data_IF_942868242520
#
_entry.id   IF_942868242520
#
_cell.length_a   1.000
_cell.length_b   1.000
_cell.length_c   1.000
_cell.angle_alpha   90.00
_cell.angle_beta   90.00
_cell.angle_gamma   90.00
#
_symmetry.space_group_name_H-M   'P 1'
#
loop_
_entity.id
_entity.type
_entity.pdbx_description
1 polymer ?
#
# COMPACT_ATOMS: atom_id res chain seq x y z
N UNK A 1 14.70 -8.44 -1.52
CA UNK A 1 13.52 -8.08 -0.80
C UNK A 1 12.66 -8.71 -1.43
N UNK A 2 11.19 -9.49 -1.07
CA UNK A 2 10.25 -9.91 -1.69
C UNK A 2 9.21 -9.03 -1.99
N UNK A 3 9.11 -7.96 -2.98
CA UNK A 3 8.50 -6.48 -2.79
C UNK A 3 7.33 -6.91 -4.06
N UNK A 4 6.00 -6.50 -3.66
CA UNK A 4 5.41 -6.61 -4.63
C UNK A 4 4.62 -5.58 -5.34
N UNK A 5 4.40 -5.39 -6.47
CA UNK A 5 4.01 -4.32 -7.90
C UNK A 5 2.69 -4.74 -8.19
N UNK A 6 1.69 -4.13 -7.77
CA UNK A 6 0.70 -4.33 -8.34
C UNK A 6 -0.32 -3.50 -9.65
N UNK A 7 -1.03 -3.80 -10.24
CA UNK A 7 -1.54 -2.95 -11.82
C UNK A 7 -2.89 -3.27 -11.89
N UNK A 8 -3.38 -2.22 -11.05
CA UNK A 8 -5.11 -1.92 -11.14
C UNK A 8 -5.41 -1.55 -12.24
N UNK A 9 -6.48 -2.16 -12.95
CA UNK A 9 -6.77 -1.70 -14.41
C UNK A 9 -8.29 -1.86 -14.58
N UNK A 10 -9.12 -0.40 -15.02
CA UNK A 10 -10.41 -0.43 -15.68
C UNK A 10 -10.50 -1.52 -16.78
N UNK A 11 -11.53 -2.37 -16.82
CA UNK A 11 -11.30 -3.69 -17.91
C UNK A 11 -12.01 -2.48 -19.54
N UNK A 12 -13.14 -1.61 -18.66
CA UNK A 12 -13.94 -1.30 -20.35
C UNK A 12 -12.99 0.21 -20.95
N UNK A 13 -12.28 0.73 -20.06
CA UNK A 13 -11.25 1.79 -20.41
C UNK A 13 -9.81 1.63 -20.43
N UNK A 14 -9.24 0.60 -20.19
CA UNK A 14 -7.95 -0.12 -19.74
C UNK A 14 -7.29 1.32 -19.32
N UNK A 15 -7.57 1.96 -18.55
CA UNK A 15 -6.82 3.05 -17.95
C UNK A 15 -6.98 2.07 -16.42
N UNK A 16 -5.23 2.09 -16.00
CA UNK A 16 -4.60 1.64 -14.82
C UNK A 16 -3.52 2.31 -14.22
N UNK A 17 -4.01 1.98 -13.53
CA UNK A 17 -2.40 2.18 -11.89
C UNK A 17 -1.52 1.33 -11.66
N UNK A 18 -0.49 1.74 -11.51
CA UNK A 18 0.81 0.93 -10.88
C UNK A 18 1.00 1.30 -9.11
N UNK A 19 0.61 0.19 -8.32
CA UNK A 19 0.82 1.20 -7.00
C UNK A 19 2.08 -0.32 -6.86
N UNK A 20 3.12 0.79 -6.08
CA UNK A 20 4.59 0.50 -5.98
C UNK A 20 5.38 0.09 -6.99
N UNK A 21 6.11 0.61 -7.45
CA UNK A 21 7.21 0.42 -9.04
C UNK A 21 8.38 -0.52 -8.53
N UNK A 22 9.02 -0.26 -6.85
CA UNK A 22 10.02 -0.75 -6.81
C UNK A 22 10.95 -0.90 -8.21
N UNK A 23 11.50 -1.66 -8.39
CA UNK A 23 12.86 -1.91 -9.38
C UNK A 23 12.50 -3.09 -10.78
N UNK A 24 10.93 -2.93 -10.93
CA UNK A 24 10.43 -3.51 -12.00
C UNK A 24 9.86 -3.09 -13.22
N UNK A 25 10.47 -2.07 -13.49
CA UNK A 25 9.99 -0.78 -14.64
C UNK A 25 9.53 -1.48 -15.84
N UNK A 26 10.48 -2.87 -16.54
CA UNK A 26 10.80 -3.28 -17.63
C UNK A 26 9.21 -4.20 -17.33
N UNK A 27 9.34 -5.15 -16.33
CA UNK A 27 8.32 -6.35 -16.18
C UNK A 27 6.63 -5.58 -16.13
N UNK A 28 6.62 -4.22 -15.47
CA UNK A 28 5.33 -3.31 -15.65
C UNK A 28 4.90 -2.95 -16.74
N UNK A 29 6.45 -2.19 -17.71
CA UNK A 29 5.85 -2.17 -19.00
C UNK A 29 5.42 -3.05 -20.36
N UNK A 30 6.04 -4.43 -19.97
CA UNK A 30 5.79 -5.12 -20.79
C UNK A 30 4.67 -6.13 -20.56
N UNK A 31 4.23 -5.97 -19.13
CA UNK A 31 2.70 -6.25 -18.33
C UNK A 31 1.77 -5.77 -19.08
N UNK A 32 1.92 -3.94 -18.75
CA UNK A 32 1.20 -3.05 -19.39
C UNK A 32 0.87 -3.44 -20.93
N UNK A 33 1.51 -3.15 -21.52
CA UNK A 33 1.79 -3.45 -23.49
C UNK A 33 1.10 -4.62 -23.58
N UNK A 34 1.44 -5.78 -23.32
CA UNK A 34 1.12 -7.16 -23.06
C UNK A 34 -0.52 -7.25 -23.36
N UNK A 35 -1.25 -6.57 -22.60
CA UNK A 35 -2.90 -6.22 -22.16
C UNK A 35 -3.31 -4.83 -22.56
N UNK A 36 -3.03 -4.66 -23.20
CA UNK A 36 -3.44 -2.94 -23.79
C UNK A 36 -3.64 -1.95 -22.58
N UNK A 37 -2.92 -2.10 -21.37
CA UNK A 37 -3.33 -0.97 -20.80
C UNK A 37 -2.44 0.44 -20.70
N UNK A 38 -2.75 1.50 -20.31
CA UNK A 38 -2.95 2.83 -20.46
C UNK A 38 -2.57 3.47 -18.64
N UNK A 39 -1.38 3.01 -18.38
CA UNK A 39 -0.86 3.52 -17.35
C UNK A 39 -1.14 5.10 -16.85
N UNK A 40 -2.44 5.53 -16.30
CA UNK A 40 -2.46 6.66 -15.70
C UNK A 40 -1.35 7.39 -14.62
N UNK A 41 -1.36 6.59 -13.64
CA UNK A 41 -0.85 6.88 -12.48
C UNK A 41 -0.10 5.93 -11.70
N UNK A 42 0.80 6.60 -10.75
CA UNK A 42 1.85 5.76 -10.19
C UNK A 42 1.86 5.97 -8.97
N UNK A 43 0.67 5.12 -7.73
CA UNK A 43 0.81 5.68 -6.33
C UNK A 43 2.24 4.62 -5.76
N UNK A 44 2.64 5.67 -5.25
CA UNK A 44 3.32 4.85 -3.82
C UNK A 44 3.09 4.68 -2.62
N UNK A 45 2.95 3.55 -2.07
CA UNK A 45 1.86 3.52 -0.56
C UNK A 45 3.12 4.47 0.31
N UNK A 46 4.12 4.46 0.37
CA UNK A 46 5.14 5.00 1.24
C UNK A 46 6.24 5.83 0.35
N UNK A 47 7.27 6.25 1.25
CA UNK A 47 8.69 6.71 0.49
C UNK A 47 9.98 5.89 0.67
N UNK A 48 9.96 4.36 1.24
CA UNK A 48 10.69 3.77 0.81
C UNK A 48 11.54 3.81 -0.62
N UNK A 49 12.67 3.30 -0.52
CA UNK A 49 13.27 3.06 -1.84
C UNK A 49 12.70 1.93 -2.86
N UNK A 50 12.78 0.81 -1.85
CA UNK A 50 12.27 -0.69 -2.34
C UNK A 50 11.11 -0.58 -3.31
N UNK A 51 9.85 0.66 -2.83
CA UNK A 51 8.78 1.13 -3.31
C UNK A 51 8.90 1.94 -4.42
N UNK A 52 9.51 2.91 -4.27
CA UNK A 52 9.53 4.02 -5.34
C UNK A 52 10.82 3.89 -5.85
N UNK A 53 11.78 3.37 -6.62
CA UNK A 53 12.85 3.38 -7.09
C UNK A 53 12.74 3.77 -8.58
N UNK A 54 11.88 2.55 -9.41
CA UNK A 54 11.00 2.68 -10.73
C UNK A 54 10.32 3.86 -11.06
N UNK A 55 10.11 4.94 -10.11
CA UNK A 55 8.47 6.07 -10.27
C UNK A 55 9.15 6.62 -10.94
N UNK A 56 10.21 7.27 -11.08
CA UNK A 56 10.36 8.08 -12.21
C UNK A 56 10.80 7.68 -13.74
N UNK A 57 11.50 6.47 -14.06
CA UNK A 57 11.30 5.66 -14.95
C UNK A 57 10.42 5.15 -15.80
N UNK A 58 9.46 4.62 -14.92
CA UNK A 58 8.05 4.30 -15.64
C UNK A 58 7.52 5.05 -15.52
N UNK A 59 7.77 6.58 -15.00
CA UNK A 59 6.48 7.91 -15.49
C UNK A 59 7.03 8.33 -16.59
N UNK A 60 8.27 8.24 -16.84
CA UNK A 60 8.84 8.80 -18.27
C UNK A 60 8.38 7.93 -19.33
N UNK A 61 8.85 6.72 -19.46
CA UNK A 61 8.06 5.66 -20.24
C UNK A 61 6.40 5.89 -21.20
N UNK A 62 5.49 6.28 -19.61
CA UNK A 62 4.42 5.89 -19.86
C UNK A 62 3.67 7.20 -19.70
N UNK A 63 3.89 8.60 -19.35
CA UNK A 63 3.74 9.64 -18.94
C UNK A 63 2.34 9.55 -17.94
N UNK A 64 2.66 8.70 -16.86
CA UNK A 64 2.10 8.14 -16.19
C UNK A 64 2.58 9.93 -14.33
N UNK A 65 1.37 10.13 -14.06
CA UNK A 65 1.42 10.75 -13.28
C UNK A 65 1.89 10.04 -11.68
N UNK A 66 2.58 10.46 -11.12
CA UNK A 66 3.24 10.58 -10.08
C UNK A 66 2.46 10.84 -8.64
N UNK A 67 1.54 10.05 -7.61
CA UNK A 67 0.86 10.40 -6.57
C UNK A 67 1.02 9.50 -5.76
N UNK A 68 1.32 10.37 -4.37
CA UNK A 68 1.67 10.05 -2.77
C UNK A 68 1.34 10.78 -1.31
N UNK A 69 1.34 10.41 -0.57
CA UNK A 69 0.82 11.12 0.28
C UNK A 69 1.78 12.37 0.34
N UNK A 70 0.69 13.64 0.78
CA UNK A 70 1.07 14.66 1.14
C UNK A 70 2.74 14.99 1.93
N UNK A 71 3.10 13.73 2.93
CA UNK A 71 3.62 13.76 4.17
C UNK A 71 5.24 13.27 3.50
N UNK A 72 5.44 12.41 2.18
CA UNK A 72 5.89 11.67 1.41
C UNK A 72 6.84 12.47 0.76
N UNK A 73 8.35 12.53 0.96
CA UNK A 73 9.34 13.41 0.28
C UNK A 73 10.05 12.90 -0.97
N UNK A 74 9.34 11.95 -1.64
CA UNK A 74 9.66 12.02 -3.04
C UNK A 74 9.20 12.98 -3.83
N UNK A 75 9.43 12.75 -4.83
CA UNK A 75 9.09 13.52 -6.33
C UNK A 75 7.74 12.97 -6.31
N UNK A 76 6.25 13.55 -6.35
CA UNK A 76 5.00 13.99 -6.93
C UNK A 76 4.29 14.79 -7.47
N UNK A 77 3.58 14.02 -8.80
CA UNK A 77 2.42 14.93 -9.69
C UNK A 77 1.38 15.56 -8.99
N UNK A 78 0.94 14.81 -8.02
CA UNK A 78 -0.28 14.59 -7.10
C UNK A 78 0.08 14.53 -5.81
N UNK A 79 -0.42 15.61 -4.79
CA UNK A 79 -0.22 15.10 -3.35
C UNK A 79 -1.35 14.51 -2.96
N UNK A 80 -1.55 13.15 -1.87
CA UNK A 80 -3.18 13.26 -1.52
C UNK A 80 -2.85 12.95 -0.33
N UNK A 81 -4.59 13.02 0.38
CA UNK A 81 -4.50 13.17 1.70
C UNK A 81 -5.39 11.91 2.21
N UNK A 82 -5.54 11.61 3.67
CA UNK A 82 -6.51 10.32 4.25
C UNK A 82 -7.90 10.97 3.26
N UNK A 83 -9.07 9.92 2.80
CA UNK A 83 -9.85 10.00 2.29
C UNK A 83 -10.22 10.32 0.93
N UNK A 84 -9.14 10.67 -0.05
CA UNK A 84 -9.11 11.26 -1.03
C UNK A 84 -9.55 9.54 -1.58
N UNK A 85 -9.88 10.57 -3.18
CA UNK A 85 -9.90 9.06 -4.43
C UNK A 85 -9.45 9.44 -5.53
N UNK A 86 -8.69 8.67 -6.34
CA UNK A 86 -8.13 8.71 -7.16
C UNK A 86 -9.43 7.67 -8.74
N UNK A 87 -9.30 8.23 -9.21
CA UNK A 87 -10.44 7.72 -10.72
C UNK A 87 -9.34 7.07 -11.36
N UNK A 88 -9.53 5.53 -12.28
CA UNK A 88 -9.43 4.83 -13.33
C UNK A 88 -10.66 4.56 -13.93
N UNK A 89 -11.51 4.60 -15.39
CA UNK A 89 -12.56 4.56 -16.11
C UNK A 89 -13.43 4.97 -14.13
N UNK A 90 -13.74 3.46 -14.06
CA UNK A 90 -15.32 3.30 -13.29
C UNK A 90 -14.67 2.97 -11.68
N UNK A 91 -13.37 2.56 -11.62
CA UNK A 91 -12.99 2.21 -10.50
C UNK A 91 -12.66 3.70 -9.72
N UNK A 92 -13.20 3.05 -8.01
CA UNK A 92 -12.53 4.33 -7.20
C UNK A 92 -11.54 3.73 -6.41
N UNK A 93 -10.34 4.56 -5.89
CA UNK A 93 -8.91 4.21 -5.41
C UNK A 93 -9.55 5.03 -4.21
N UNK A 94 -9.84 4.66 -2.99
CA UNK A 94 -10.14 5.48 -1.67
C UNK A 94 -8.23 5.42 -1.45
N UNK A 95 -7.75 6.68 -0.70
CA UNK A 95 -6.76 6.87 -0.54
C UNK A 95 -6.78 6.38 1.51
N UNK A 96 -6.49 5.54 2.43
CA UNK A 96 -6.32 5.73 3.61
C UNK A 96 -5.15 5.79 4.08
N UNK A 97 -4.95 6.75 5.17
CA UNK A 97 -3.57 7.24 5.37
C UNK A 97 -3.52 6.62 6.93
N UNK A 98 -2.63 6.04 6.98
CA UNK A 98 -2.06 4.89 7.82
C UNK A 98 -0.51 4.97 8.35
N UNK A 99 -0.27 6.04 8.85
CA UNK A 99 1.24 6.13 9.28
C UNK A 99 0.66 5.33 10.62
N UNK A 100 2.73 5.21 11.06
CA UNK A 100 3.30 4.36 11.69
C UNK A 100 4.84 3.19 11.18
N UNK A 101 4.44 2.76 10.08
CA UNK A 101 6.14 2.19 9.32
C UNK A 101 6.53 3.19 8.83
N UNK A 102 6.24 4.23 8.34
CA UNK A 102 6.49 6.06 7.90
C UNK A 102 5.30 6.54 8.09
N UNK A 103 5.65 8.06 8.15
CA UNK A 103 4.90 9.37 8.18
C UNK A 103 3.79 9.49 6.62
N UNK A 104 4.21 8.82 5.94
CA UNK A 104 3.54 9.21 4.82
C UNK A 104 2.93 7.96 4.14
N UNK A 105 2.76 6.86 4.99
CA UNK A 105 2.23 5.18 4.41
C UNK A 105 0.57 5.75 4.33
N UNK A 106 0.76 4.87 3.42
CA UNK A 106 -0.96 4.97 3.19
C UNK A 106 -1.30 3.44 2.52
N UNK A 107 -2.53 3.35 2.70
CA UNK A 107 -3.03 2.18 1.74
C UNK A 107 -4.31 2.30 1.16
N UNK A 108 -4.62 1.46 -0.27
CA UNK A 108 -5.59 2.25 -1.01
C UNK A 108 -6.09 1.15 -1.11
N UNK A 109 -7.83 1.48 -0.52
CA UNK A 109 -9.18 0.44 -1.08
C UNK A 109 -9.36 0.61 -2.50
N UNK A 110 -9.91 -0.36 -3.48
CA UNK A 110 -10.18 -0.36 -4.67
C UNK A 110 -11.02 -1.61 -4.60
N UNK A 111 -12.67 -1.38 -4.79
CA UNK A 111 -13.30 -2.22 -4.36
C UNK A 111 -13.42 -3.25 -2.75
N UNK A 112 -13.15 -4.79 -3.20
CA UNK A 112 -12.92 -5.47 -2.05
C UNK A 112 -11.21 -5.74 -2.03
N UNK A 113 -10.43 -4.65 -2.26
CA UNK A 113 -9.02 -5.13 -2.29
C UNK A 113 -8.46 -3.56 -1.57
N UNK A 114 -7.57 -4.51 -0.62
CA UNK A 114 -6.35 -3.41 0.28
C UNK A 114 -4.98 -3.55 -0.06
N UNK A 115 -4.51 -2.47 -0.98
CA UNK A 115 -3.05 -2.52 -1.17
C UNK A 115 -2.41 -2.09 0.22
N UNK A 116 -2.03 -2.33 1.40
CA UNK A 116 -1.69 -2.19 2.34
C UNK A 116 0.04 -1.74 2.77
N UNK A 117 0.58 -1.79 1.52
CA UNK A 117 2.25 -1.45 1.60
C UNK A 117 2.56 -2.35 2.65
N UNK A 118 3.62 -1.30 3.25
CA UNK A 118 4.33 -1.80 4.52
C UNK A 118 3.11 -1.37 6.02
N UNK A 119 2.11 -1.39 5.94
CA UNK A 119 1.07 -0.71 6.99
C UNK A 119 0.50 -2.23 7.53
N UNK A 120 0.03 -3.36 7.17
CA UNK A 120 -0.06 -4.73 7.04
C UNK A 120 0.57 -5.92 5.69
N UNK A 121 1.33 -7.01 6.74
CA UNK A 121 1.33 -7.80 6.06
C UNK A 121 0.28 -9.06 6.34
N UNK A 122 0.56 -10.32 5.41
CA UNK A 122 0.08 -11.43 5.79
C UNK A 122 0.50 -12.23 6.56
N UNK A 123 0.22 -12.01 7.99
CA UNK A 123 0.63 -12.44 9.30
C UNK A 123 1.64 -11.65 9.94
N UNK A 124 1.87 -10.51 9.67
CA UNK A 124 2.72 -9.48 10.28
C UNK A 124 2.01 -8.45 10.03
N UNK A 125 3.25 -7.13 10.24
CA UNK A 125 2.87 -5.92 10.42
C UNK A 125 4.41 -5.32 10.23
N UNK A 126 4.37 -3.53 9.64
CA UNK A 126 5.55 -3.15 9.10
C UNK A 126 6.66 -2.98 10.50
N UNK A 127 7.49 -2.76 10.20
CA UNK A 127 8.30 -1.75 11.30
C UNK A 127 8.09 -0.51 11.51
N UNK A 128 8.61 -0.77 12.62
CA UNK A 128 8.14 1.24 12.95
C UNK A 128 9.85 1.43 13.90
N UNK A 129 11.21 0.79 13.85
CA UNK A 129 12.34 1.65 14.41
C UNK A 129 12.96 2.48 13.32
N UNK A 130 12.97 2.39 11.71
CA UNK A 130 13.13 3.15 10.93
C UNK A 130 12.79 4.91 11.40
N UNK A 131 13.52 5.71 10.93
CA UNK A 131 13.02 7.27 10.68
C UNK A 131 11.76 7.32 10.18
N UNK A 132 10.98 7.84 11.22
CA UNK A 132 9.94 8.52 10.83
C UNK A 132 8.94 7.52 11.58
N UNK A 133 9.07 6.01 12.06
CA UNK A 133 8.45 5.26 12.80
C UNK A 133 7.96 6.13 14.02
N UNK A 134 6.60 4.57 14.15
CA UNK A 134 5.73 5.15 15.41
C UNK A 134 4.84 4.42 15.65
N UNK A 135 5.24 3.88 16.91
CA UNK A 135 4.22 2.38 17.32
C UNK A 135 2.96 3.09 17.66
N UNK A 136 2.64 4.35 18.05
CA UNK A 136 1.30 4.63 18.81
C UNK A 136 0.99 4.79 17.67
N UNK A 137 1.12 5.33 16.26
CA UNK A 137 0.47 6.02 14.86
C UNK A 137 -0.13 4.62 14.14
N UNK A 138 1.53 2.89 14.19
CA UNK A 138 0.58 2.01 13.49
C UNK A 138 -0.50 1.73 14.10
N UNK A 139 -0.11 1.39 15.72
CA UNK A 139 -1.39 1.19 16.50
C UNK A 139 -2.84 1.45 15.50
N UNK A 140 -3.09 2.75 15.47
CA UNK A 140 -4.24 3.86 15.54
C UNK A 140 -4.36 3.24 13.58
N UNK A 141 -3.40 3.59 13.15
CA UNK A 141 -3.80 2.69 11.62
C UNK A 141 -4.41 1.28 11.45
N UNK A 142 -4.10 0.45 12.30
CA UNK A 142 -4.39 -0.89 12.33
C UNK A 142 -5.65 -1.16 13.28
N UNK A 143 -5.91 -0.66 14.49
CA UNK A 143 -7.05 -0.63 15.30
C UNK A 143 -8.26 0.20 14.95
N UNK A 144 -8.27 0.92 14.26
CA UNK A 144 -8.89 2.50 14.30
C UNK A 144 -9.28 2.25 13.10
N UNK A 145 -8.07 2.04 12.05
CA UNK A 145 -8.84 2.08 10.37
C UNK A 145 -9.20 0.96 9.95
N UNK A 146 -7.30 0.32 9.84
CA UNK A 146 -7.62 -0.73 8.88
C UNK A 146 -8.85 -1.89 9.57
N UNK A 147 -8.96 -1.96 10.67
CA UNK A 147 -9.37 -2.89 11.74
C UNK A 147 -11.39 -2.99 11.13
N UNK A 148 -11.58 -1.38 10.95
CA UNK A 148 -13.16 -0.96 10.60
C UNK A 148 -13.26 -1.04 9.32
N UNK A 149 -12.82 -1.88 8.47
CA UNK A 149 -13.43 -2.70 7.39
C UNK A 149 -13.93 -3.33 7.07
N UNK A 150 -14.91 -4.45 6.15
CA UNK A 150 -15.66 -5.28 5.58
C UNK A 150 -14.75 -6.75 6.12
N UNK A 151 -14.77 -7.51 6.39
CA UNK A 151 -14.45 -8.62 6.48
C UNK A 151 -13.67 -9.50 5.60
N UNK A 152 -14.55 -9.24 4.55
CA UNK A 152 -13.89 -9.79 3.13
C UNK A 152 -13.15 -9.51 2.53
N UNK A 153 -12.61 -7.71 3.23
CA UNK A 153 -11.61 -7.63 2.47
C UNK A 153 -10.01 -8.10 1.72
N UNK A 154 -9.89 -8.11 0.85
CA UNK A 154 -8.46 -8.92 -0.05
C UNK A 154 -7.12 -7.77 1.10
N UNK A 155 -6.64 -8.51 1.74
CA UNK A 155 -5.15 -7.66 1.89
C UNK A 155 -4.43 -8.46 0.78
N UNK A 156 -3.75 -7.44 0.12
CA UNK A 156 -2.70 -7.14 -0.44
C UNK A 156 -1.33 -6.19 -0.23
N UNK A 157 -0.43 -6.95 0.44
CA UNK A 157 0.88 -6.25 0.90
C UNK A 157 1.97 -5.73 0.49
N UNK A 158 3.04 -4.79 0.18
CA UNK A 158 3.78 -4.90 0.12
C UNK A 158 4.85 -5.06 -0.28
N UNK A 159 4.71 -6.51 0.72
CA UNK A 159 5.78 -7.53 0.88
C UNK A 159 5.44 -8.60 0.72
N UNK A 160 6.27 -9.97 0.19
CA UNK A 160 5.57 -11.15 0.58
C UNK A 160 6.44 -12.02 1.70
N UNK A 161 5.92 -11.21 3.02
CA UNK A 161 6.78 -12.43 4.18
C UNK A 161 5.94 -13.05 4.48
N UNK A 162 4.83 -13.19 4.46
CA UNK A 162 3.83 -14.40 4.97
C UNK A 162 3.72 -15.56 4.42
N UNK A 163 2.67 -16.83 4.73
CA UNK A 163 2.79 -17.73 3.63
C UNK A 163 1.96 -17.85 2.52
N UNK A 164 1.73 -17.33 2.25
CA UNK A 164 0.85 -17.11 1.22
C UNK A 164 0.66 -15.15 0.54
N UNK A 165 0.89 -14.60 -0.77
CA UNK A 165 1.01 -13.66 -1.55
C UNK A 165 0.00 -12.65 -0.88
N UNK A 166 -1.16 -13.09 -0.83
CA UNK A 166 -2.05 -12.27 -0.16
C UNK A 166 -3.23 -12.90 0.79
N UNK A 167 -4.38 -12.71 1.71
CA UNK A 167 -5.18 -12.54 2.42
C UNK A 167 -6.33 -12.69 3.01
N UNK A 168 -7.28 -12.19 3.59
CA UNK A 168 -8.24 -11.57 4.37
C UNK A 168 -8.52 -10.65 5.30
N UNK A 169 -9.17 -9.64 5.02
CA UNK A 169 -9.35 -8.99 6.84
C UNK A 169 -9.35 -9.87 7.79
N UNK A 170 -10.44 -10.83 7.38
CA UNK A 170 -11.00 -12.07 8.32
C UNK A 170 -10.06 -13.15 8.51
N UNK A 171 -9.39 -13.66 7.89
CA UNK A 171 -8.29 -13.95 8.51
C UNK A 171 -7.44 -13.48 9.44
N UNK A 172 -6.95 -12.21 8.86
CA UNK A 172 -6.08 -11.63 9.46
C UNK A 172 -5.97 -11.50 11.13
N UNK A 173 -7.16 -10.74 11.02
CA UNK A 173 -8.10 -10.39 12.16
C UNK A 173 -8.08 -11.89 13.31
N UNK A 174 -8.07 -12.98 12.79
CA UNK A 174 -8.12 -14.24 13.64
C UNK A 174 -7.03 -14.68 13.80
N UNK A 175 -5.63 -14.93 13.11
CA UNK A 175 -4.48 -15.63 12.97
C UNK A 175 -3.33 -14.69 12.69
N UNK A 176 -3.57 -13.41 12.39
CA UNK A 176 -2.48 -12.46 12.37
C UNK A 176 -1.85 -11.61 14.26
N UNK A 177 -1.00 -12.29 14.26
CA UNK A 177 -0.49 -12.10 16.02
C UNK A 177 -0.62 -10.83 16.28
N UNK A 178 0.04 -10.17 15.72
CA UNK A 178 -0.13 -8.56 15.54
C UNK A 178 -1.36 -8.17 16.19
N UNK A 179 -2.41 -8.49 15.39
CA UNK A 179 -3.89 -7.78 15.64
C UNK A 179 -4.25 -8.66 16.46
N UNK A 180 -3.70 -9.37 17.41
CA UNK A 180 -4.39 -9.69 18.75
C UNK A 180 -4.89 -8.40 19.69
N UNK A 181 -6.06 -8.39 20.26
CA UNK A 181 -6.84 -7.19 21.10
C UNK A 181 -5.58 -7.31 22.06
N UNK A 182 -5.03 -5.87 22.24
CA UNK A 182 -4.39 -5.39 23.16
C UNK A 182 -4.46 -3.80 23.47
N UNK A 183 -4.38 -2.94 24.14
CA UNK A 183 -4.29 -1.54 24.69
C UNK A 183 -3.38 -1.33 24.09
N UNK A 184 -2.94 0.16 23.72
CA UNK A 184 -2.23 0.82 23.17
C UNK A 184 -0.66 0.56 23.84
N UNK A 185 -0.58 0.78 25.04
CA UNK A 185 0.93 0.32 25.94
C UNK A 185 1.14 -1.13 25.66
N UNK A 186 0.12 -1.97 25.36
CA UNK A 186 0.59 -3.78 25.54
C UNK A 186 1.32 -3.51 24.33
N UNK A 187 0.59 -2.81 22.97
CA UNK A 187 1.20 -3.21 21.84
C UNK A 187 2.65 -2.41 21.58
N UNK A 188 2.54 -1.16 22.54
CA UNK A 188 3.93 -0.34 22.63
C UNK A 188 4.96 -1.46 22.90
N UNK A 189 4.76 -2.57 23.92
CA UNK A 189 5.80 -3.12 24.52
C UNK A 189 6.33 -4.24 24.11
N UNK A 190 5.20 -4.84 22.84
CA UNK A 190 4.74 -5.95 22.37
C UNK A 190 5.94 -5.93 21.15
N UNK A 191 5.84 -4.67 20.11
CA UNK A 191 6.46 -4.30 19.12
C UNK A 191 8.05 -4.07 19.56
N UNK A 192 8.02 -3.38 20.77
CA UNK A 192 9.61 -3.36 21.44
C UNK A 192 10.62 -4.81 21.81
N UNK A 193 9.53 -5.44 21.90
CA UNK A 193 10.14 -6.97 22.33
C UNK A 193 10.39 -7.87 21.08
N UNK A 194 10.41 -7.82 19.94
CA UNK A 194 10.33 -8.36 18.77
C UNK A 194 11.24 -7.57 18.11
#
# INVERSE_FOLDING_TARGET
>A
MDNFSYIVADDNTREAVVVDTGAYVDTIIAKALNNNLNIKYIISTHEHSDHTAGNKDLALATNAKIVAHRNSRIYKDIAVEDGNIIKIGEIEIRIIHTPGHSKDSICLLAENKLFTGDTLFVGECGRVDLPGGSVTELYDSLFKKILTLEEDVEILPGHNYGTKPYSTLNYERKHNYVLQRRTREEFAKFMSSN
#
